data_IF_514176547983
#
_entry.id   IF_514176547983
#
_cell.length_a   1.000
_cell.length_b   1.000
_cell.length_c   1.000
_cell.angle_alpha   90.00
_cell.angle_beta   90.00
_cell.angle_gamma   90.00
#
_symmetry.space_group_name_H-M   'P 1'
#
loop_
_entity.id
_entity.type
_entity.pdbx_description
1 polymer ?
#
# COMPACT_ATOMS: atom_id res chain seq x y z
N UNK A 1 15.15 -22.92 0.44
CA UNK A 1 16.19 -22.26 -0.40
C UNK A 1 16.11 -20.61 0.37
N UNK A 2 17.03 -20.29 1.04
CA UNK A 2 17.38 -19.35 1.88
C UNK A 2 17.26 -18.09 0.90
N UNK A 3 16.62 -16.98 2.28
CA UNK A 3 16.87 -15.58 1.18
C UNK A 3 18.68 -15.12 1.36
N UNK A 4 18.60 -14.65 0.56
CA UNK A 4 19.77 -14.28 -0.13
C UNK A 4 20.29 -13.16 1.24
N UNK A 5 21.32 -13.04 1.84
CA UNK A 5 22.01 -11.86 2.83
C UNK A 5 21.97 -10.91 1.58
N UNK A 6 21.12 -9.75 2.25
CA UNK A 6 20.85 -8.57 1.07
C UNK A 6 19.89 -7.98 1.20
N UNK A 7 18.36 -8.56 1.64
CA UNK A 7 16.79 -8.24 1.12
C UNK A 7 16.73 -7.74 2.58
N UNK A 8 17.13 -8.07 3.59
CA UNK A 8 16.74 -7.16 4.83
C UNK A 8 17.14 -5.69 5.66
N UNK A 9 16.06 -4.81 5.49
CA UNK A 9 16.77 -3.48 6.34
C UNK A 9 17.11 -3.62 7.96
N UNK A 10 18.25 -3.20 8.34
CA UNK A 10 18.37 -3.98 9.84
C UNK A 10 18.68 -1.92 10.33
N UNK A 11 17.90 -1.61 11.53
CA UNK A 11 18.15 -0.18 12.39
C UNK A 11 19.18 -0.83 13.03
N UNK A 12 20.20 -0.70 12.73
CA UNK A 12 21.66 -0.14 14.13
C UNK A 12 21.79 1.05 14.32
N UNK A 13 22.73 1.22 15.43
CA UNK A 13 23.10 2.52 16.18
C UNK A 13 23.54 3.35 14.91
N UNK A 14 24.24 3.24 14.05
CA UNK A 14 24.84 3.85 12.89
C UNK A 14 23.68 4.92 12.66
N UNK A 15 22.16 4.39 12.35
CA UNK A 15 21.14 5.08 11.75
C UNK A 15 20.83 6.40 12.50
N UNK A 16 20.94 6.23 13.63
CA UNK A 16 20.68 7.40 14.83
C UNK A 16 22.21 7.85 14.88
N UNK A 17 21.46 9.20 14.83
CA UNK A 17 22.64 10.41 15.00
C UNK A 17 23.42 9.90 16.76
N UNK A 18 23.75 11.44 17.29
CA UNK A 18 24.70 11.15 18.60
C UNK A 18 24.36 10.08 19.81
N UNK A 19 25.12 8.79 19.89
CA UNK A 19 25.13 7.71 20.65
C UNK A 19 24.20 7.98 21.75
N UNK A 20 23.90 9.35 22.63
CA UNK A 20 23.50 9.76 23.95
C UNK A 20 22.04 10.49 23.42
N UNK A 21 21.21 10.89 22.46
CA UNK A 21 20.09 11.24 22.22
C UNK A 21 19.09 9.96 21.53
N UNK A 22 19.36 8.77 21.27
CA UNK A 22 18.58 8.35 20.46
C UNK A 22 17.16 7.93 21.25
N UNK A 23 15.80 7.99 20.52
CA UNK A 23 14.42 8.06 20.67
C UNK A 23 14.49 6.67 21.00
N UNK A 24 13.14 6.65 21.83
CA UNK A 24 12.84 5.33 22.90
C UNK A 24 12.21 4.64 21.29
N UNK A 25 11.44 4.79 20.91
CA UNK A 25 10.97 4.09 19.28
C UNK A 25 12.12 3.81 18.63
N UNK A 26 13.76 4.39 18.71
CA UNK A 26 14.96 3.99 17.38
C UNK A 26 15.37 2.85 18.02
N UNK A 27 15.23 3.28 19.27
CA UNK A 27 15.90 1.85 20.46
C UNK A 27 15.16 0.65 20.20
N UNK A 28 14.28 0.81 20.31
CA UNK A 28 13.40 -0.76 19.81
C UNK A 28 13.55 -1.37 18.34
N UNK A 29 13.99 -0.36 17.79
CA UNK A 29 13.83 -0.85 16.13
C UNK A 29 15.55 -2.06 15.79
N UNK A 30 16.23 -1.47 17.47
CA UNK A 30 17.80 -2.31 17.23
C UNK A 30 18.08 -3.64 16.73
N UNK A 31 16.86 -4.31 16.91
CA UNK A 31 16.92 -5.98 16.80
C UNK A 31 16.14 -6.63 15.84
N UNK A 32 15.17 -5.07 15.01
CA UNK A 32 14.31 -5.61 14.00
C UNK A 32 15.19 -5.60 13.03
N UNK A 33 14.75 -6.68 11.98
CA UNK A 33 15.17 -6.23 10.69
C UNK A 33 13.67 -6.64 9.35
N UNK A 34 13.48 -5.94 8.68
CA UNK A 34 12.29 -5.97 7.73
C UNK A 34 12.69 -6.04 6.27
N UNK A 35 12.06 -6.68 5.43
CA UNK A 35 12.26 -7.19 3.77
C UNK A 35 12.40 -5.63 3.14
N UNK A 36 13.25 -5.09 2.06
CA UNK A 36 13.54 -4.12 1.52
C UNK A 36 11.75 -4.03 0.76
N UNK A 37 11.33 -5.27 0.68
CA UNK A 37 10.07 -4.93 0.19
C UNK A 37 8.99 -6.10 -0.02
N UNK A 38 7.71 -6.27 0.19
CA UNK A 38 6.58 -6.80 0.55
C UNK A 38 5.61 -6.74 -0.73
N UNK A 39 5.28 -7.33 -1.95
CA UNK A 39 4.35 -6.83 -2.52
C UNK A 39 4.33 -5.38 -3.07
N UNK A 40 2.95 -4.49 -3.17
CA UNK A 40 2.85 -3.21 -3.23
C UNK A 40 2.91 -2.08 -1.98
N UNK A 41 2.44 -3.38 -1.07
CA UNK A 41 2.36 -3.18 0.38
C UNK A 41 3.63 -2.21 1.57
N UNK A 42 4.52 -2.74 1.55
CA UNK A 42 5.59 -2.34 1.97
C UNK A 42 7.19 -1.98 0.89
N UNK A 43 7.49 -1.00 1.11
CA UNK A 43 9.05 -0.58 0.81
C UNK A 43 9.49 -0.07 1.74
N UNK A 44 11.25 -0.49 1.58
CA UNK A 44 12.04 0.95 2.72
C UNK A 44 13.49 0.34 1.87
N UNK A 45 13.97 1.75 2.48
CA UNK A 45 15.11 1.90 1.94
C UNK A 45 16.21 2.20 3.02
N UNK A 46 17.73 1.29 3.02
CA UNK A 46 18.50 1.34 4.08
C UNK A 46 18.99 2.59 3.73
N UNK A 47 19.18 3.69 2.69
CA UNK A 47 19.59 4.95 3.33
C UNK A 47 18.67 6.37 3.53
N UNK A 48 17.26 5.63 3.93
CA UNK A 48 15.91 6.47 4.29
C UNK A 48 16.72 6.86 6.10
N UNK A 49 16.04 7.86 6.58
CA UNK A 49 16.04 8.45 7.73
C UNK A 49 15.58 7.33 8.53
N UNK A 50 15.37 6.86 9.84
CA UNK A 50 14.85 6.48 10.96
C UNK A 50 13.45 7.20 11.85
N UNK A 51 14.50 8.47 11.51
CA UNK A 51 13.61 9.26 12.57
C UNK A 51 12.41 9.83 11.48
N UNK A 52 11.77 9.60 11.76
CA UNK A 52 10.45 10.48 11.13
C UNK A 52 10.37 12.02 10.45
N UNK A 53 11.03 12.40 11.45
CA UNK A 53 11.36 14.40 11.34
C UNK A 53 12.26 14.32 10.29
N UNK A 54 13.22 13.66 10.42
CA UNK A 54 14.41 13.90 9.24
C UNK A 54 13.97 12.96 8.23
N UNK A 55 13.42 12.16 8.05
CA UNK A 55 12.83 11.13 6.85
C UNK A 55 11.83 12.43 5.95
N UNK A 56 10.80 13.28 7.00
CA UNK A 56 9.97 14.36 6.30
C UNK A 56 10.60 15.47 5.76
N UNK A 57 11.70 15.94 6.28
CA UNK A 57 13.32 17.11 5.92
C UNK A 57 13.26 16.48 4.64
N UNK A 58 14.26 15.34 4.62
CA UNK A 58 14.93 14.58 3.27
C UNK A 58 13.95 14.36 2.20
N UNK A 59 12.55 14.64 2.33
CA UNK A 59 11.24 14.37 1.19
C UNK A 59 11.06 15.71 0.91
N UNK A 60 11.13 16.60 1.73
CA UNK A 60 10.61 17.91 1.29
C UNK A 60 9.42 18.17 2.01
N UNK A 61 8.87 17.54 2.83
CA UNK A 61 7.99 17.97 3.99
C UNK A 61 7.85 17.75 5.18
N UNK A 62 7.18 17.62 5.82
CA UNK A 62 6.68 17.68 7.36
C UNK A 62 5.95 16.78 8.00
N UNK A 63 6.33 16.47 9.38
CA UNK A 63 5.45 16.15 10.71
C UNK A 63 4.39 16.67 10.92
N UNK A 64 3.27 16.70 10.66
CA UNK A 64 2.09 17.32 10.85
C UNK A 64 1.82 17.49 12.21
N UNK A 65 2.60 16.17 13.21
CA UNK A 65 2.25 15.99 14.84
C UNK A 65 2.87 16.29 15.47
N UNK A 66 3.27 17.25 16.35
CA UNK A 66 4.72 17.20 17.22
C UNK A 66 5.30 15.88 17.97
N UNK A 67 4.13 15.63 18.21
CA UNK A 67 4.68 13.93 18.92
C UNK A 67 4.87 13.00 18.06
N UNK A 68 5.01 12.93 16.74
CA UNK A 68 5.33 11.81 15.79
C UNK A 68 6.40 12.32 14.90
N UNK A 69 6.96 13.54 15.66
CA UNK A 69 8.47 14.21 15.29
C UNK A 69 9.64 12.56 15.48
N UNK A 70 9.34 12.29 16.52
CA UNK A 70 11.04 11.40 17.07
C UNK A 70 10.01 9.52 16.80
N UNK A 71 8.88 9.58 16.21
CA UNK A 71 9.26 8.05 15.40
C UNK A 71 10.01 7.20 14.75
N UNK A 72 10.01 5.89 14.86
CA UNK A 72 10.90 5.36 14.04
C UNK A 72 10.33 4.99 12.86
N UNK A 73 10.68 5.20 12.00
CA UNK A 73 10.63 4.81 10.70
C UNK A 73 10.84 3.38 10.37
N UNK A 74 9.86 2.45 9.66
CA UNK A 74 10.52 1.30 9.26
C UNK A 74 10.60 1.14 7.78
N UNK A 75 9.39 2.08 7.25
CA UNK A 75 9.37 2.15 5.86
C UNK A 75 7.99 2.58 5.06
N UNK A 76 7.32 2.48 3.70
CA UNK A 76 6.11 2.95 3.58
C UNK A 76 5.15 1.75 2.90
N UNK A 77 3.89 2.21 2.97
CA UNK A 77 3.41 1.29 2.06
C UNK A 77 2.53 2.35 0.61
N UNK A 78 4.07 3.40 0.13
CA UNK A 78 3.52 4.56 -0.88
C UNK A 78 2.41 5.71 -0.49
N UNK A 79 1.86 5.60 0.27
CA UNK A 79 1.41 6.66 1.12
C UNK A 79 1.36 6.94 2.35
N UNK A 80 1.76 6.50 3.27
CA UNK A 80 2.16 6.45 4.73
C UNK A 80 3.12 5.87 4.64
N UNK A 81 3.51 6.32 6.05
CA UNK A 81 5.14 5.85 6.58
C UNK A 81 4.79 5.51 7.80
N UNK A 82 5.26 3.74 7.98
CA UNK A 82 4.75 3.04 8.61
C UNK A 82 5.68 3.31 9.88
N UNK A 83 5.73 3.74 11.24
CA UNK A 83 6.60 4.46 12.21
C UNK A 83 6.26 3.56 13.58
N UNK A 84 7.07 3.06 14.44
CA UNK A 84 7.20 2.56 15.51
C UNK A 84 7.08 3.79 16.69
N UNK A 85 6.02 3.56 17.32
CA UNK A 85 5.66 5.09 18.18
C UNK A 85 6.71 4.57 19.74
N UNK A 86 6.81 5.22 20.34
CA UNK A 86 7.52 5.33 21.98
C UNK A 86 6.65 4.11 22.18
N UNK A 87 5.39 4.07 22.71
CA UNK A 87 4.67 2.60 23.24
C UNK A 87 5.52 1.61 22.88
N UNK A 88 5.75 1.31 21.36
CA UNK A 88 5.95 -0.15 20.56
C UNK A 88 5.23 -0.41 19.56
N UNK A 89 3.91 0.36 19.77
CA UNK A 89 3.18 -0.03 18.60
C UNK A 89 3.39 0.48 16.85
N UNK A 90 3.24 -0.09 15.99
CA UNK A 90 3.53 0.40 14.89
C UNK A 90 2.24 1.08 14.06
N UNK A 91 2.18 2.28 13.82
CA UNK A 91 1.04 2.60 13.10
C UNK A 91 1.57 3.62 11.62
N UNK A 92 0.67 3.40 11.04
CA UNK A 92 0.80 4.13 9.45
C UNK A 92 0.68 5.90 9.76
N UNK A 93 1.56 6.81 8.97
CA UNK A 93 1.40 8.14 9.56
C UNK A 93 1.55 8.93 7.89
N UNK A 94 0.55 9.55 7.70
CA UNK A 94 0.50 10.54 6.69
C UNK A 94 1.16 11.68 6.76
N UNK A 95 2.37 11.76 6.10
CA UNK A 95 2.85 13.37 6.04
C UNK A 95 2.45 14.41 5.59
N UNK A 96 2.57 15.76 5.90
CA UNK A 96 2.06 16.45 5.85
C UNK A 96 0.34 16.82 6.30
N UNK A 97 -0.50 15.98 6.96
CA UNK A 97 -1.45 15.99 7.30
C UNK A 97 -2.08 15.58 8.73
N UNK A 98 -2.46 16.44 9.29
CA UNK A 98 -3.00 16.07 10.80
C UNK A 98 -4.08 14.56 10.77
N UNK A 99 -3.87 13.93 10.28
CA UNK A 99 -4.72 12.51 10.10
C UNK A 99 -4.87 11.59 10.94
N UNK A 100 -4.99 11.33 11.88
CA UNK A 100 -5.29 9.82 13.08
C UNK A 100 -4.42 9.00 12.09
N UNK A 101 -3.03 8.43 12.75
CA UNK A 101 -2.32 7.51 12.73
C UNK A 101 -3.00 6.31 12.72
N UNK A 102 -2.58 5.38 11.46
CA UNK A 102 -3.92 3.74 11.57
C UNK A 102 -2.93 2.83 12.07
N UNK A 103 -3.37 2.20 13.03
CA UNK A 103 -2.87 0.59 13.15
C UNK A 103 -2.37 -0.22 12.52
N UNK A 104 -1.45 -0.53 12.92
CA UNK A 104 -0.38 -1.60 12.18
C UNK A 104 -0.24 -2.68 12.69
N UNK A 105 0.58 -2.61 13.83
CA UNK A 105 0.73 -4.29 14.59
C UNK A 105 1.27 -3.60 16.48
N UNK A 106 1.08 -4.56 16.98
CA UNK A 106 0.90 -4.47 18.47
C UNK A 106 2.44 -4.09 18.68
N UNK A 107 3.63 -4.71 17.98
CA UNK A 107 4.98 -4.28 18.01
C UNK A 107 5.72 -4.12 16.53
N UNK A 108 6.88 -3.94 16.46
CA UNK A 108 8.03 -4.33 15.25
C UNK A 108 8.54 -5.60 14.85
N UNK A 109 8.59 -6.52 15.92
CA UNK A 109 8.57 -7.82 15.25
C UNK A 109 7.74 -8.21 15.62
N UNK A 110 6.41 -8.04 15.55
CA UNK A 110 5.50 -9.11 14.99
C UNK A 110 4.52 -7.94 13.69
N UNK A 111 5.29 -6.88 13.78
CA UNK A 111 5.16 -6.31 11.89
C UNK A 111 5.85 -6.73 11.22
N UNK A 112 7.14 -7.22 11.68
CA UNK A 112 8.19 -7.52 10.65
C UNK A 112 8.01 -9.32 10.30
N UNK A 113 7.64 -9.91 11.39
CA UNK A 113 7.42 -11.40 11.12
C UNK A 113 5.97 -11.08 10.33
N UNK A 114 5.49 -10.59 10.47
CA UNK A 114 4.05 -10.50 9.44
C UNK A 114 4.23 -9.85 8.56
N UNK A 115 4.95 -9.33 7.80
CA UNK A 115 5.52 -8.81 6.65
C UNK A 115 6.20 -10.37 5.74
N UNK A 116 7.13 -10.59 6.60
CA UNK A 116 7.60 -12.31 5.96
C UNK A 116 6.67 -13.21 5.75
N UNK A 117 6.01 -13.15 6.25
CA UNK A 117 4.84 -14.54 6.02
C UNK A 117 3.65 -13.61 4.93
N UNK A 118 3.90 -12.31 5.00
CA UNK A 118 2.92 -12.11 3.63
C UNK A 118 3.56 -12.07 2.33
N UNK A 119 5.16 -11.49 2.19
CA UNK A 119 5.66 -12.04 1.26
C UNK A 119 6.25 -13.42 0.81
N UNK A 120 5.92 -14.66 1.54
CA UNK A 120 5.93 -15.88 1.02
C UNK A 120 4.42 -15.89 0.50
N UNK A 121 3.69 -15.85 0.96
CA UNK A 121 1.97 -16.03 0.59
C UNK A 121 2.10 -15.16 -0.86
N UNK A 122 2.43 -14.18 -0.89
CA UNK A 122 2.62 -13.41 -2.67
C UNK A 122 3.18 -14.12 -3.39
N UNK A 123 4.41 -14.76 -3.06
CA UNK A 123 4.84 -15.32 -3.92
C UNK A 123 4.21 -16.59 -4.39
N UNK A 124 3.71 -17.04 -3.50
CA UNK A 124 3.23 -18.53 -4.20
C UNK A 124 1.49 -18.31 -4.97
N UNK A 125 1.20 -17.03 -4.02
CA UNK A 125 -0.27 -16.05 -4.88
C UNK A 125 0.14 -15.92 -6.55
N UNK A 126 1.00 -14.93 -6.68
CA UNK A 126 1.55 -14.34 -7.72
C UNK A 126 2.15 -15.51 -8.56
N UNK A 127 2.74 -16.52 -7.85
CA UNK A 127 3.41 -17.45 -9.01
C UNK A 127 2.64 -18.45 -9.36
N UNK A 128 1.59 -19.12 -9.05
CA UNK A 128 0.44 -19.86 -9.18
C UNK A 128 -0.02 -20.04 -10.65
N UNK A 129 -0.71 -20.62 -10.96
CA UNK A 129 -2.05 -20.60 -12.30
C UNK A 129 -3.18 -21.60 -11.99
N UNK A 130 -2.72 -22.19 -10.60
CA UNK A 130 -3.59 -23.11 -10.30
C UNK A 130 -4.61 -22.23 -8.95
N UNK A 131 -5.90 -21.92 -8.91
CA UNK A 131 -6.89 -20.71 -8.15
C UNK A 131 -6.58 -21.11 -6.70
N UNK A 132 -6.92 -22.48 -6.60
CA UNK A 132 -6.91 -23.30 -5.23
C UNK A 132 -5.89 -22.99 -4.50
N UNK A 133 -4.64 -23.38 -5.15
CA UNK A 133 -3.37 -22.92 -4.49
C UNK A 133 -3.22 -21.71 -3.88
N UNK A 134 -3.42 -20.60 -4.65
CA UNK A 134 -3.73 -19.32 -4.14
C UNK A 134 -4.59 -19.27 -3.01
N UNK A 135 -5.44 -19.39 -3.16
CA UNK A 135 -6.76 -19.13 -2.33
C UNK A 135 -6.32 -20.10 -0.62
N UNK A 136 -5.37 -21.05 -0.53
CA UNK A 136 -5.27 -22.07 0.36
C UNK A 136 -3.84 -21.07 0.91
N UNK A 137 -3.05 -20.33 0.05
CA UNK A 137 -1.77 -19.57 0.38
C UNK A 137 -2.51 -18.69 1.08
N UNK A 138 -3.44 -17.51 0.35
CA UNK A 138 -4.20 -16.34 1.21
C UNK A 138 -4.67 -17.00 2.44
N UNK A 139 -5.56 -18.35 2.54
CA UNK A 139 -5.90 -18.45 3.59
C UNK A 139 -4.80 -18.81 4.90
N UNK A 140 -4.03 -19.20 4.51
CA UNK A 140 -2.98 -19.63 5.39
C UNK A 140 -2.37 -18.29 6.01
N UNK A 141 -1.87 -17.76 4.82
CA UNK A 141 -1.62 -16.19 5.43
C UNK A 141 -2.11 -15.18 6.75
N UNK A 142 -3.75 -15.40 6.52
CA UNK A 142 -4.77 -14.15 6.95
C UNK A 142 -4.78 -15.43 8.74
N UNK A 143 -4.43 -16.41 8.42
CA UNK A 143 -4.72 -17.18 10.18
C UNK A 143 -3.33 -17.04 10.53
N UNK A 144 -2.21 -17.26 10.11
CA UNK A 144 -0.63 -16.58 10.84
C UNK A 144 -0.51 -15.31 11.17
N UNK A 145 -1.09 -14.55 9.97
CA UNK A 145 -1.18 -12.69 10.68
C UNK A 145 -2.03 -12.97 11.64
N UNK A 146 -3.42 -13.25 11.92
CA UNK A 146 -4.07 -13.06 12.79
C UNK A 146 -3.62 -13.92 14.13
N UNK A 147 -3.12 -14.95 14.39
CA UNK A 147 -2.10 -15.53 15.02
C UNK A 147 -1.15 -14.66 16.02
N UNK A 148 -0.50 -14.14 14.79
CA UNK A 148 1.07 -13.38 15.07
C UNK A 148 0.48 -11.87 15.92
N UNK A 149 -0.77 -11.25 15.46
CA UNK A 149 -1.02 -9.91 16.15
C UNK A 149 -2.67 -9.80 15.85
N UNK A 150 -3.15 -10.35 17.18
CA UNK A 150 -4.91 -10.42 17.07
C UNK A 150 -5.46 -8.86 16.97
N UNK A 151 -4.78 -7.97 17.73
CA UNK A 151 -5.05 -6.65 17.89
C UNK A 151 -5.25 -6.28 16.57
N UNK A 152 -4.37 -6.50 15.42
CA UNK A 152 -3.89 -5.92 14.32
C UNK A 152 -5.13 -5.99 13.70
N UNK A 153 -6.07 -6.93 14.34
CA UNK A 153 -7.56 -7.16 13.41
C UNK A 153 -8.70 -7.06 14.03
N UNK A 154 -8.54 -6.45 15.32
CA UNK A 154 -9.37 -5.93 16.15
C UNK A 154 -10.68 -4.94 15.48
N UNK A 155 -10.38 -3.84 14.39
CA UNK A 155 -10.93 -3.34 13.64
C UNK A 155 -10.71 -3.46 12.13
N UNK A 156 -11.67 -3.18 11.20
CA UNK A 156 -11.97 -3.55 9.95
C UNK A 156 -10.62 -2.78 9.07
N UNK A 157 -11.00 -1.58 9.71
CA UNK A 157 -10.02 -0.39 9.25
C UNK A 157 -8.52 -0.56 9.44
N UNK A 158 -8.26 -1.25 10.57
CA UNK A 158 -6.58 -1.65 10.30
C UNK A 158 -6.11 -1.63 9.32
N UNK A 159 -4.42 -1.90 9.28
CA UNK A 159 -3.80 -1.52 8.44
C UNK A 159 -3.64 -3.25 7.76
N UNK A 160 -3.56 -4.23 8.30
CA UNK A 160 -3.69 -6.03 7.75
C UNK A 160 -5.01 -6.22 6.99
N UNK A 161 -6.13 -5.70 7.90
CA UNK A 161 -7.27 -5.87 7.00
C UNK A 161 -7.52 -6.14 5.60
N UNK A 162 -6.86 -4.07 6.06
CA UNK A 162 -6.58 -3.63 4.16
C UNK A 162 -6.12 -3.95 3.38
N UNK A 163 -4.94 -4.56 4.09
CA UNK A 163 -4.17 -5.42 2.94
C UNK A 163 -4.90 -6.74 2.49
N UNK A 164 -5.48 -7.44 3.06
CA UNK A 164 -6.19 -8.34 3.12
C UNK A 164 -7.13 -8.47 2.33
N UNK A 165 -8.32 -7.29 2.43
CA UNK A 165 -9.46 -6.82 1.78
C UNK A 165 -8.66 -6.82 -0.12
N UNK A 166 -7.79 -6.22 -0.22
CA UNK A 166 -7.32 -5.93 -1.23
C UNK A 166 -6.43 -6.88 -2.22
N UNK A 167 -6.01 -7.88 -1.49
CA UNK A 167 -5.51 -9.07 -2.06
C UNK A 167 -6.74 -9.86 -2.61
N UNK A 168 -7.47 -9.85 -1.43
CA UNK A 168 -8.82 -10.64 -2.00
C UNK A 168 -9.76 -10.12 -3.17
N UNK A 169 -9.99 -8.77 -2.94
CA UNK A 169 -10.70 -8.10 -3.99
C UNK A 169 -10.27 -8.68 -5.45
N UNK A 170 -8.96 -7.84 -5.66
CA UNK A 170 -8.29 -8.28 -6.71
C UNK A 170 -8.21 -9.54 -7.71
N UNK A 171 -7.73 -10.62 -6.78
CA UNK A 171 -7.70 -11.77 -6.85
C UNK A 171 -9.11 -12.58 -7.52
N UNK A 172 -10.49 -12.29 -6.67
CA UNK A 172 -11.87 -12.60 -6.56
C UNK A 172 -13.05 -11.85 -7.86
N UNK A 173 -12.36 -10.77 -8.26
CA UNK A 173 -13.00 -10.11 -8.78
C UNK A 173 -12.23 -9.08 -10.09
N UNK A 174 -12.53 -9.41 -11.34
CA UNK A 174 -11.88 -8.76 -12.43
C UNK A 174 -12.86 -7.24 -12.54
N UNK A 175 -11.95 -6.05 -13.12
CA UNK A 175 -12.51 -4.87 -13.16
C UNK A 175 -11.42 -3.95 -13.91
N UNK A 176 -11.55 -2.89 -14.32
CA UNK A 176 -11.23 -2.30 -15.54
C UNK A 176 -11.33 -0.73 -14.94
N UNK A 177 -10.46 -0.19 -15.66
CA UNK A 177 -10.15 0.95 -15.71
C UNK A 177 -9.88 1.83 -17.62
N UNK A 178 -11.07 3.14 -17.60
CA UNK A 178 -10.85 3.38 -19.06
C UNK A 178 -10.13 4.97 -19.27
N UNK A 179 -9.10 5.40 -19.69
CA UNK A 179 -8.42 6.27 -19.61
C UNK A 179 -8.52 7.41 -21.16
N UNK A 180 -8.88 8.87 -21.25
CA UNK A 180 -9.01 9.24 -22.53
C UNK A 180 -8.18 10.11 -22.23
N UNK A 181 -7.35 9.65 -23.72
CA UNK A 181 -6.79 10.87 -23.92
C UNK A 181 -5.98 11.36 -25.24
N UNK A 182 -5.83 12.69 -25.42
CA UNK A 182 -5.38 13.35 -26.77
C UNK A 182 -4.09 12.84 -27.23
N UNK A 183 -3.68 12.38 -28.33
CA UNK A 183 -2.69 11.71 -28.95
C UNK A 183 -1.55 13.02 -29.42
N UNK A 184 -0.77 13.49 -30.20
CA UNK A 184 0.09 13.92 -31.07
C UNK A 184 -1.02 14.63 -32.08
N UNK A 185 -1.29 13.87 -32.60
CA UNK A 185 -2.11 13.85 -33.87
C UNK A 185 -3.56 14.73 -33.66
N UNK A 186 -3.64 15.19 -32.16
CA UNK A 186 -4.79 15.75 -31.89
C UNK A 186 -6.06 14.88 -31.48
N UNK A 187 -5.92 13.80 -32.07
CA UNK A 187 -7.19 12.77 -32.28
C UNK A 187 -7.33 12.51 -30.61
N UNK A 188 -8.81 12.08 -30.16
CA UNK A 188 -9.12 11.27 -28.73
C UNK A 188 -8.81 9.71 -28.82
N UNK A 189 -7.89 9.15 -28.06
CA UNK A 189 -8.37 7.67 -27.57
C UNK A 189 -8.96 7.52 -26.48
N UNK A 190 -9.42 6.48 -26.37
CA UNK A 190 -9.72 5.73 -25.22
C UNK A 190 -9.21 4.30 -24.97
N UNK A 191 -8.53 4.31 -23.95
CA UNK A 191 -7.67 2.41 -24.12
C UNK A 191 -8.26 2.18 -22.44
N UNK A 192 -8.62 0.79 -22.32
CA UNK A 192 -9.46 0.38 -21.34
C UNK A 192 -8.33 -0.96 -21.22
N UNK A 193 -8.01 -1.42 -19.63
CA UNK A 193 -7.73 -1.95 -19.19
C UNK A 193 -8.28 -2.75 -17.69
N UNK A 194 -7.70 -4.38 -17.89
CA UNK A 194 -8.06 -4.77 -16.62
C UNK A 194 -7.10 -4.82 -15.18
N UNK A 195 -6.80 -4.64 -13.98
CA UNK A 195 -6.39 -5.00 -13.04
C UNK A 195 -5.69 -6.26 -13.04
N UNK A 196 -4.89 -6.82 -11.82
CA UNK A 196 -4.39 -8.17 -11.45
C UNK A 196 -4.53 -8.09 -9.99
N UNK A 197 -3.81 -9.88 -9.50
CA UNK A 197 -4.34 -9.69 -8.28
C UNK A 197 -2.61 -9.02 -7.47
N UNK A 198 -3.21 -7.84 -6.90
CA UNK A 198 -2.29 -7.01 -6.14
C UNK A 198 -2.05 -5.82 -7.13
N UNK A 199 -2.82 -5.61 -7.91
CA UNK A 199 -2.61 -4.70 -9.35
C UNK A 199 -3.79 -4.03 -9.48
N UNK A 200 -4.11 -3.01 -9.24
CA UNK A 200 -5.06 -1.86 -9.85
C UNK A 200 -5.20 -1.66 -10.91
N UNK A 201 -6.50 -1.53 -11.90
CA UNK A 201 -6.54 -1.49 -13.51
C UNK A 201 -5.69 -0.02 -13.57
N UNK A 202 -6.19 0.92 -12.62
CA UNK A 202 -5.42 2.19 -12.98
C UNK A 202 -3.85 2.43 -12.86
N UNK A 203 -3.43 1.61 -12.24
CA UNK A 203 -1.80 1.37 -12.50
C UNK A 203 -1.19 0.51 -13.80
N UNK A 204 -1.92 -0.33 -13.73
CA UNK A 204 -1.82 -1.10 -14.91
C UNK A 204 -1.75 -0.27 -16.25
N UNK A 205 -3.18 0.35 -16.40
CA UNK A 205 -3.16 1.06 -17.50
C UNK A 205 -2.07 2.13 -17.53
N UNK A 206 -2.33 2.92 -16.27
CA UNK A 206 -1.12 4.22 -16.49
C UNK A 206 0.35 3.49 -17.14
N UNK A 207 0.71 2.48 -16.28
CA UNK A 207 2.19 1.86 -16.67
C UNK A 207 2.09 2.01 -18.17
N UNK A 208 1.37 1.15 -18.86
CA UNK A 208 1.08 0.75 -20.04
C UNK A 208 1.25 2.23 -21.02
N UNK A 209 0.26 3.37 -20.35
CA UNK A 209 0.32 4.65 -21.57
C UNK A 209 1.58 5.48 -21.31
N UNK A 210 2.39 5.38 -19.96
CA UNK A 210 3.69 5.34 -20.04
C UNK A 210 4.74 5.31 -20.67
N UNK A 211 4.38 3.96 -20.77
CA UNK A 211 5.35 2.97 -21.49
C UNK A 211 5.29 3.14 -22.97
N UNK A 212 4.11 4.03 -23.32
CA UNK A 212 4.19 3.93 -24.97
C UNK A 212 4.40 5.93 -25.23
N UNK A 213 5.00 6.74 -24.06
CA UNK A 213 5.04 7.65 -24.32
C UNK A 213 3.82 8.91 -24.09
N UNK A 214 3.47 8.04 -23.84
CA UNK A 214 1.46 9.40 -23.26
C UNK A 214 1.79 10.17 -21.62
N UNK A 215 2.30 11.60 -21.86
CA UNK A 215 2.44 12.20 -20.98
C UNK A 215 0.97 12.61 -20.02
N UNK A 216 1.44 12.84 -18.85
CA UNK A 216 0.02 13.28 -18.14
C UNK A 216 -1.26 13.99 -18.36
N UNK A 217 -0.66 15.35 -18.89
CA UNK A 217 -0.88 16.51 -19.17
C UNK A 217 -1.93 15.72 -20.41
N UNK A 218 -1.47 14.83 -21.37
CA UNK A 218 -2.31 14.66 -22.58
C UNK A 218 -3.74 13.26 -21.92
N UNK A 219 -4.19 13.41 -21.20
CA UNK A 219 -5.09 12.62 -20.42
C UNK A 219 -6.31 13.61 -20.08
N UNK A 220 -7.51 13.29 -20.54
CA UNK A 220 -8.22 15.00 -20.39
C UNK A 220 -9.60 13.74 -19.34
N UNK A 221 -9.56 12.17 -19.51
CA UNK A 221 -10.69 11.74 -18.45
C UNK A 221 -10.11 10.48 -17.78
N UNK A 222 -10.33 9.90 -16.76
CA UNK A 222 -10.29 8.81 -16.67
C UNK A 222 -11.37 8.31 -15.81
N UNK A 223 -12.12 7.25 -16.25
CA UNK A 223 -13.19 6.02 -15.85
C UNK A 223 -13.09 4.89 -15.14
N UNK A 224 -13.38 5.02 -13.37
CA UNK A 224 -13.58 3.05 -13.29
C UNK A 224 -14.52 2.62 -12.76
N UNK A 225 -13.98 1.24 -12.82
CA UNK A 225 -15.46 0.79 -12.76
C UNK A 225 -16.07 0.32 -10.88
N UNK A 226 -15.10 0.57 -10.28
CA UNK A 226 -14.64 0.74 -9.06
C UNK A 226 -14.19 2.42 -8.87
N UNK A 227 -14.78 2.70 -7.50
CA UNK A 227 -14.26 4.41 -7.04
C UNK A 227 -12.65 3.92 -6.81
N UNK A 228 -11.76 5.03 -7.17
CA UNK A 228 -10.46 4.53 -7.24
C UNK A 228 -10.02 4.58 -5.99
N UNK A 229 -8.98 3.51 -5.31
CA UNK A 229 -8.95 3.20 -4.32
C UNK A 229 -8.29 4.22 -2.96
N UNK A 230 -8.40 4.01 -1.82
CA UNK A 230 -7.57 4.29 -0.51
C UNK A 230 -7.15 2.94 0.15
N UNK A 231 -6.33 2.09 -0.75
CA UNK A 231 -6.21 1.24 0.50
C UNK A 231 -4.30 1.25 0.54
N UNK A 232 -3.96 0.75 1.44
CA UNK A 232 -1.97 0.77 1.76
C UNK A 232 -1.61 0.14 -0.01
N UNK A 233 -0.35 0.56 -0.29
CA UNK A 233 -0.04 0.10 -1.51
C UNK A 233 -0.09 0.59 -2.91
N UNK A 234 -1.25 0.81 -2.72
CA UNK A 234 -2.26 2.03 -4.06
C UNK A 234 -2.44 3.29 -4.08
N UNK A 235 -3.25 3.19 -3.14
CA UNK A 235 -3.68 4.75 -2.84
C UNK A 235 -4.04 5.37 -4.46
N UNK A 236 -4.67 5.11 -5.42
CA UNK A 236 -5.29 5.00 -6.50
C UNK A 236 -5.70 6.26 -6.38
N UNK A 237 -6.79 6.95 -5.55
CA UNK A 237 -7.16 8.42 -5.65
C UNK A 237 -6.56 9.04 -5.23
N UNK A 238 -5.18 9.36 -4.29
CA UNK A 238 -4.63 10.22 -4.25
C UNK A 238 -3.44 10.30 -5.57
N UNK A 239 -2.77 9.19 -6.00
CA UNK A 239 -2.05 9.78 -7.40
C UNK A 239 -2.16 9.87 -8.66
N UNK A 240 -3.70 9.78 -8.88
CA UNK A 240 -4.47 10.09 -9.82
C UNK A 240 -5.35 11.57 -9.75
N UNK A 241 -5.27 12.12 -8.77
CA UNK A 241 -5.37 13.41 -8.35
C UNK A 241 -4.74 14.34 -8.48
N UNK A 242 -3.08 13.57 -7.81
CA UNK A 242 -1.68 14.38 -7.79
C UNK A 242 -1.12 14.48 -9.21
N UNK A 243 -1.34 13.28 -10.42
CA UNK A 243 -0.64 13.28 -11.76
C UNK A 243 -2.04 13.68 -12.57
N UNK A 244 -2.99 13.88 -12.63
CA UNK A 244 -4.03 13.83 -13.48
C UNK A 244 -5.10 15.16 -12.99
N UNK A 245 -4.26 15.94 -12.40
CA UNK A 245 -5.22 17.16 -11.98
C UNK A 245 -6.33 18.40 -12.86
N UNK A 246 -6.13 18.18 -14.13
CA UNK A 246 -7.13 18.80 -15.12
C UNK A 246 -7.94 17.40 -15.63
N UNK A 247 -8.02 16.10 -15.13
CA UNK A 247 -9.09 15.24 -15.89
C UNK A 247 -9.50 15.04 -15.25
N UNK A 248 -10.94 14.89 -16.33
CA UNK A 248 -12.14 14.16 -14.84
C UNK A 248 -12.19 12.91 -14.75
N UNK A 249 -12.26 12.53 -13.32
CA UNK A 249 -12.17 11.07 -12.97
C UNK A 249 -13.50 11.10 -12.33
N UNK A 250 -14.05 9.79 -12.86
CA UNK A 250 -15.81 9.52 -12.63
C UNK A 250 -15.26 7.80 -12.04
N UNK A 251 -16.16 6.85 -11.86
CA UNK A 251 -16.55 5.59 -11.60
C UNK A 251 -17.98 5.32 -11.23
N UNK A 252 -17.89 4.07 -11.48
CA UNK A 252 -19.19 3.27 -11.96
C UNK A 252 -20.48 2.82 -9.96
N UNK A 253 -19.21 2.26 -9.44
CA UNK A 253 -19.65 2.11 -7.92
C UNK A 253 -18.61 2.30 -7.03
N UNK A 254 -19.10 2.81 -5.68
CA UNK A 254 -18.47 2.85 -4.57
C UNK A 254 -17.57 1.67 -4.09
N UNK A 255 -16.54 2.58 -3.50
CA UNK A 255 -15.40 1.72 -3.20
C UNK A 255 -14.07 2.33 -2.19
N UNK A 256 -15.01 3.71 -1.46
CA UNK A 256 -14.23 4.23 -0.69
C UNK A 256 -13.93 3.53 0.77
N UNK A 257 -13.55 4.78 1.28
CA UNK A 257 -13.07 4.23 2.86
C UNK A 257 -13.14 3.49 4.39
N UNK A 258 -14.44 2.84 3.53
CA UNK A 258 -14.76 2.28 4.85
C UNK A 258 -15.07 0.28 4.22
N UNK A 259 -14.92 -0.60 4.69
CA UNK A 259 -15.63 -1.83 4.63
C UNK A 259 -16.62 -2.74 4.03
N UNK A 260 -17.78 -1.47 4.47
CA UNK A 260 -19.06 -1.47 4.19
C UNK A 260 -19.12 -1.39 2.42
N UNK A 261 -18.41 0.20 2.28
CA UNK A 261 -18.47 0.57 1.21
C UNK A 261 -18.02 -0.19 0.04
N UNK A 262 -16.11 -0.53 0.40
CA UNK A 262 -15.83 -1.47 -0.60
C UNK A 262 -16.44 -3.00 -0.56
N UNK A 263 -17.70 -3.32 0.10
CA UNK A 263 -17.92 -4.80 0.04
C UNK A 263 -19.21 -4.58 -0.78
N UNK A 264 -19.70 -3.43 -0.55
CA UNK A 264 -20.86 -2.90 -1.39
C UNK A 264 -20.48 -2.84 -3.20
N UNK A 265 -19.48 -1.96 -3.14
CA UNK A 265 -18.35 -1.84 -4.95
C UNK A 265 -18.60 -3.30 -5.29
N UNK A 266 -17.67 -4.37 -4.49
CA UNK A 266 -17.78 -5.74 -4.88
C UNK A 266 -18.98 -6.71 -5.21
N UNK A 267 -19.66 -6.11 -4.70
CA UNK A 267 -21.48 -7.31 -4.72
C UNK A 267 -21.77 -6.40 -6.29
N UNK A 268 -21.91 -5.18 -5.92
CA UNK A 268 -22.90 -4.20 -7.28
C UNK A 268 -22.06 -4.87 -8.44
N UNK A 269 -20.75 -4.92 -8.65
CA UNK A 269 -19.93 -5.16 -9.56
C UNK A 269 -19.97 -6.58 -10.28
N UNK A 270 -19.97 -6.93 -9.08
CA UNK A 270 -20.04 -8.86 -9.28
C UNK A 270 -21.77 -8.66 -10.33
N UNK A 271 -22.46 -7.97 -9.88
CA UNK A 271 -24.10 -8.19 -10.13
C UNK A 271 -23.99 -7.81 -11.56
N UNK A 272 -23.32 -6.46 -11.66
CA UNK A 272 -23.23 -6.15 -13.16
C UNK A 272 -22.78 -6.88 -13.86
N UNK A 273 -21.41 -7.89 -14.09
CA UNK A 273 -20.84 -8.76 -14.28
C UNK A 273 -21.92 -9.73 -14.70
N UNK A 274 -22.48 -10.22 -13.94
CA UNK A 274 -23.52 -11.94 -14.02
C UNK A 274 -24.58 -10.88 -15.21
N UNK A 275 -24.94 -9.93 -15.57
CA UNK A 275 -26.15 -9.40 -16.61
C UNK A 275 -25.79 -9.30 -17.88
N UNK A 276 -24.14 -9.50 -17.90
CA UNK A 276 -23.83 -9.41 -19.34
C UNK A 276 -23.21 -10.60 -20.05
#
# INVERSE_FOLDING_TARGET
MTVPEGELRKFGPEAAGEPYAVPESVRRLMQVAVPWTVGPYFSTSPDDPVVLDAYAESVGTEVAREEQRQWARLGTDRGYELCAAPGGEVRAVLLGYQEPPRFVSSSPEQFAQSLLELDRALRVILGTDRPEAAAEAFAAAERQLRATDPAAFAERENWWPLVLDDIRDTAGTEWYAAFEYVGDDGEKQVVTRAGGIALHPEESLWSALRGAGIEPSQVTRIHTELEACFLPGHYCSLWLAQMFPDAELTHNFPYGESAESRAEGIRLLREAAAQQ
#
